data_IF_831247901247
#
_entry.id   IF_831247901247
#
_cell.length_a   1.000
_cell.length_b   1.000
_cell.length_c   1.000
_cell.angle_alpha   90.00
_cell.angle_beta   90.00
_cell.angle_gamma   90.00
#
_symmetry.space_group_name_H-M   'P 1'
#
loop_
_entity.id
_entity.type
_entity.pdbx_description
1 polymer ?
#
# COMPACT_ATOMS: atom_id res chain seq x y z
N UNK A 1 24.01 5.80 -11.12
CA UNK A 1 24.23 5.08 -11.49
C UNK A 1 24.07 4.13 -9.83
N UNK A 2 23.42 4.13 -8.88
CA UNK A 2 23.18 3.51 -7.55
C UNK A 2 23.62 2.32 -7.67
N UNK A 3 24.44 2.11 -6.43
CA UNK A 3 25.10 0.23 -6.14
C UNK A 3 23.59 -0.09 -5.28
N UNK A 4 22.81 -0.46 -5.82
CA UNK A 4 21.78 -1.18 -5.73
C UNK A 4 22.77 -2.34 -5.00
N UNK A 5 22.25 -2.55 -4.00
CA UNK A 5 22.76 -3.54 -2.84
C UNK A 5 23.32 -5.08 -3.29
N UNK A 6 24.19 -5.85 -3.19
CA UNK A 6 24.94 -7.17 -3.68
C UNK A 6 23.99 -8.25 -3.26
N UNK A 7 22.91 -7.73 -2.66
CA UNK A 7 21.69 -8.73 -1.48
C UNK A 7 20.57 -8.56 -2.99
N UNK A 8 20.06 -7.45 -4.02
CA UNK A 8 19.58 -7.42 -4.81
C UNK A 8 19.60 -8.26 -5.99
N UNK A 9 20.58 -8.45 -5.94
CA UNK A 9 21.18 -9.50 -7.41
C UNK A 9 21.19 -10.59 -7.33
N UNK A 10 21.00 -11.28 -5.67
CA UNK A 10 21.32 -12.83 -5.16
C UNK A 10 19.90 -13.08 -5.02
N UNK A 11 19.19 -12.31 -4.28
CA UNK A 11 17.46 -12.57 -4.07
C UNK A 11 16.16 -12.51 -5.14
N UNK A 12 17.40 -12.49 -6.58
CA UNK A 12 16.19 -12.03 -7.55
C UNK A 12 16.21 -13.16 -8.82
N UNK A 13 17.92 -13.76 -8.67
CA UNK A 13 18.04 -15.20 -9.43
C UNK A 13 17.09 -16.20 -8.87
N UNK A 14 17.20 -16.14 -7.86
CA UNK A 14 16.19 -17.36 -6.71
C UNK A 14 14.79 -17.16 -7.40
N UNK A 15 13.93 -16.23 -7.60
CA UNK A 15 12.77 -16.33 -7.89
C UNK A 15 12.71 -16.34 -9.18
N UNK A 16 13.43 -16.51 -9.98
CA UNK A 16 12.98 -16.52 -11.81
C UNK A 16 13.82 -18.15 -12.32
N UNK A 17 14.37 -19.00 -11.22
CA UNK A 17 14.48 -20.33 -11.57
C UNK A 17 14.39 -21.34 -10.92
N UNK A 18 13.04 -20.62 -9.67
CA UNK A 18 13.20 -22.14 -8.95
C UNK A 18 13.50 -22.41 -7.47
N UNK A 19 14.39 -21.49 -7.57
CA UNK A 19 15.77 -21.55 -6.61
C UNK A 19 15.31 -21.33 -5.12
N UNK A 20 14.66 -20.11 -5.47
CA UNK A 20 13.68 -19.70 -4.04
C UNK A 20 13.26 -20.79 -3.15
N UNK A 21 12.42 -21.55 -3.73
CA UNK A 21 11.92 -22.54 -2.91
C UNK A 21 12.89 -23.24 -2.02
N UNK A 22 13.95 -23.91 -2.91
CA UNK A 22 14.83 -24.46 -2.21
C UNK A 22 15.85 -23.69 -0.98
N UNK A 23 15.80 -22.43 -1.29
CA UNK A 23 16.72 -21.33 -0.66
C UNK A 23 15.82 -21.37 0.90
N UNK A 24 14.53 -20.73 0.70
CA UNK A 24 13.53 -21.16 2.00
C UNK A 24 13.47 -22.06 2.66
N UNK A 25 13.82 -23.23 2.12
CA UNK A 25 13.41 -24.40 2.66
C UNK A 25 14.41 -25.57 3.34
N UNK A 26 15.67 -24.94 3.19
CA UNK A 26 16.94 -25.98 3.88
C UNK A 26 18.06 -25.14 4.44
N UNK A 27 17.59 -23.93 4.50
CA UNK A 27 18.46 -22.73 4.50
C UNK A 27 18.07 -22.06 6.67
N UNK A 28 18.49 -22.11 7.98
CA UNK A 28 18.18 -21.44 8.55
C UNK A 28 17.98 -20.22 8.23
N UNK A 29 18.78 -19.05 7.53
CA UNK A 29 18.37 -17.83 7.13
C UNK A 29 17.14 -17.94 6.65
N UNK A 30 16.91 -18.53 5.70
CA UNK A 30 15.52 -18.37 4.75
C UNK A 30 14.35 -19.20 5.90
N UNK A 31 14.33 -20.04 6.90
CA UNK A 31 13.10 -19.84 7.95
C UNK A 31 12.82 -18.64 8.54
N UNK A 32 14.13 -17.84 8.69
CA UNK A 32 14.09 -16.51 9.60
C UNK A 32 12.93 -15.49 8.78
N UNK A 33 13.76 -15.38 7.42
CA UNK A 33 12.80 -14.88 6.07
C UNK A 33 11.56 -15.01 6.39
N UNK A 34 11.33 -16.48 6.00
CA UNK A 34 9.46 -16.90 6.56
C UNK A 34 8.88 -16.78 7.39
N UNK A 35 9.41 -16.84 8.58
CA UNK A 35 8.87 -16.36 10.02
C UNK A 35 8.88 -14.85 9.89
N UNK A 36 9.56 -14.13 9.46
CA UNK A 36 9.35 -12.99 8.94
C UNK A 36 8.56 -12.09 8.62
N UNK A 37 8.19 -12.80 7.21
CA UNK A 37 7.06 -12.68 6.35
C UNK A 37 5.44 -13.08 7.19
N UNK A 38 5.90 -14.31 7.81
CA UNK A 38 3.99 -14.97 8.47
C UNK A 38 3.92 -13.72 9.61
N UNK A 39 4.69 -13.64 10.27
CA UNK A 39 4.26 -12.49 11.43
C UNK A 39 4.47 -10.93 10.94
N UNK A 40 4.59 -10.51 9.52
CA UNK A 40 4.80 -9.46 8.78
C UNK A 40 5.47 -8.48 9.66
N UNK A 41 6.69 -8.53 9.95
CA UNK A 41 8.25 -7.68 10.35
C UNK A 41 8.75 -7.73 9.46
N UNK A 42 8.65 -8.52 8.59
CA UNK A 42 9.73 -8.21 7.12
C UNK A 42 10.44 -6.55 7.40
N UNK A 43 9.22 -5.93 6.79
CA UNK A 43 9.96 -4.45 6.61
C UNK A 43 10.91 -3.57 7.73
N UNK A 44 11.10 -4.71 8.59
CA UNK A 44 12.03 -4.23 9.68
C UNK A 44 13.36 -4.60 9.72
N UNK A 45 13.29 -5.00 8.69
CA UNK A 45 14.64 -5.78 8.68
C UNK A 45 15.29 -5.32 7.09
N UNK A 46 16.30 -4.69 6.52
CA UNK A 46 16.53 -4.88 5.16
C UNK A 46 17.09 -5.65 4.59
N UNK A 47 17.52 -6.53 5.27
CA UNK A 47 17.66 -8.14 4.58
C UNK A 47 16.43 -9.14 4.15
N UNK A 48 15.50 -8.64 5.13
CA UNK A 48 14.21 -9.17 4.41
C UNK A 48 13.18 -8.65 3.71
N UNK A 49 13.70 -7.42 3.49
CA UNK A 49 12.27 -6.18 3.31
C UNK A 49 11.53 -6.36 1.36
N UNK A 50 12.40 -7.02 1.03
CA UNK A 50 12.45 -7.13 -0.64
C UNK A 50 12.28 -8.81 -0.71
N UNK A 51 12.94 -9.95 0.01
CA UNK A 51 13.36 -10.85 -0.36
C UNK A 51 12.26 -11.88 -0.93
N UNK A 52 11.07 -12.20 -0.62
CA UNK A 52 10.09 -12.80 -1.37
C UNK A 52 9.29 -12.21 -2.39
N UNK A 53 8.75 -11.33 -2.25
CA UNK A 53 8.25 -10.19 -2.92
C UNK A 53 8.20 -8.98 -2.58
N UNK A 54 8.68 -7.60 -3.32
CA UNK A 54 9.11 -6.70 -3.09
C UNK A 54 7.63 -5.79 -2.98
N UNK A 55 6.84 -6.57 -3.53
CA UNK A 55 5.13 -5.73 -3.17
C UNK A 55 4.79 -6.05 -1.80
N UNK A 56 5.28 -6.69 -1.09
CA UNK A 56 4.83 -7.24 0.18
C UNK A 56 5.23 -6.41 1.32
N UNK A 57 6.33 -5.79 1.10
CA UNK A 57 5.98 -4.22 2.24
C UNK A 57 5.28 -3.62 2.82
N UNK A 58 4.25 -2.90 1.74
CA UNK A 58 2.85 -2.57 2.38
C UNK A 58 2.23 -3.44 2.65
N UNK A 59 2.23 -4.56 3.25
CA UNK A 59 1.16 -5.59 3.24
C UNK A 59 1.55 -5.62 4.98
N UNK A 60 3.03 -5.44 5.41
CA UNK A 60 3.36 -6.20 6.32
C UNK A 60 2.44 -4.73 7.87
N UNK A 61 3.06 -3.21 6.69
CA UNK A 61 2.88 -2.43 6.93
C UNK A 61 1.10 -1.96 7.20
N UNK A 62 0.48 -2.57 6.40
CA UNK A 62 -0.85 -2.37 6.63
C UNK A 62 -1.61 -3.49 7.84
N UNK A 63 -0.76 -4.78 8.34
CA UNK A 63 -1.37 -5.64 9.23
C UNK A 63 -0.60 -4.75 10.90
N UNK A 64 0.36 -4.06 10.94
CA UNK A 64 1.10 -3.73 11.55
C UNK A 64 -0.13 -2.23 11.96
N UNK A 65 -0.33 -1.36 11.09
CA UNK A 65 -1.73 -0.07 11.14
C UNK A 65 -3.09 -0.55 11.77
N UNK A 66 -3.40 -1.93 11.31
CA UNK A 66 -4.66 -2.62 12.00
C UNK A 66 -4.42 -2.83 13.41
N UNK A 67 -3.45 -3.46 13.78
CA UNK A 67 -2.65 -3.67 15.22
C UNK A 67 -2.78 -2.44 15.87
N UNK A 68 -2.27 -1.29 15.45
CA UNK A 68 -2.45 -0.01 16.50
C UNK A 68 -3.63 1.04 16.41
N UNK A 69 -4.26 0.38 15.21
CA UNK A 69 -5.60 1.18 14.71
C UNK A 69 -6.57 1.37 16.37
N UNK A 70 -6.37 0.33 17.37
CA UNK A 70 -7.24 0.26 18.18
C UNK A 70 -6.95 1.67 19.34
N UNK A 71 -5.57 1.46 19.42
CA UNK A 71 -4.80 3.05 19.92
C UNK A 71 -5.39 4.16 19.42
N UNK A 72 -5.48 4.51 18.21
CA UNK A 72 -5.95 5.43 17.75
C UNK A 72 -7.65 6.07 18.11
N UNK A 73 -8.20 4.91 17.39
CA UNK A 73 -9.93 4.96 18.29
C UNK A 73 -9.91 5.33 19.90
N UNK A 74 -9.02 4.85 20.51
CA UNK A 74 -9.49 4.92 21.81
C UNK A 74 -8.78 6.44 22.73
N UNK A 75 -7.17 6.92 21.43
CA UNK A 75 -6.85 8.43 21.80
C UNK A 75 -7.92 9.56 21.21
N UNK A 76 -8.83 9.09 19.99
CA UNK A 76 -9.47 9.93 19.65
C UNK A 76 -10.78 9.88 20.73
N UNK A 77 -11.46 8.79 20.71
CA UNK A 77 -12.77 8.97 21.79
C UNK A 77 -12.31 10.03 22.85
N UNK A 78 -11.20 9.83 23.93
CA UNK A 78 -11.07 10.83 24.67
C UNK A 78 -10.38 12.24 24.28
N UNK A 79 -10.08 12.27 23.46
CA UNK A 79 -9.23 13.87 22.56
C UNK A 79 -9.84 14.44 21.65
N UNK A 80 -11.08 13.72 21.49
CA UNK A 80 -11.62 14.20 19.86
C UNK A 80 -10.69 14.23 18.43
N UNK A 81 -11.21 13.79 17.25
CA UNK A 81 -10.47 13.43 16.04
C UNK A 81 -9.25 14.60 15.85
N UNK A 82 -9.76 15.68 16.36
CA UNK A 82 -8.46 17.03 15.67
C UNK A 82 -7.23 16.89 16.36
N UNK A 83 -7.70 16.85 17.61
CA UNK A 83 -6.20 16.57 18.88
C UNK A 83 -5.38 15.30 18.40
N UNK A 84 -6.39 14.36 18.38
CA UNK A 84 -5.85 12.73 18.17
C UNK A 84 -4.88 12.66 16.99
N UNK A 85 -5.20 13.60 15.81
CA UNK A 85 -4.67 13.45 14.66
C UNK A 85 -3.29 14.59 14.53
N UNK A 86 -3.33 15.89 15.15
CA UNK A 86 -2.05 16.49 15.60
C UNK A 86 -1.18 15.84 16.48
N UNK A 87 -1.51 15.01 17.30
CA UNK A 87 -0.46 14.12 18.22
C UNK A 87 0.23 13.13 17.28
N UNK A 88 -0.83 12.51 16.42
CA UNK A 88 -0.31 11.26 15.21
C UNK A 88 0.67 11.90 14.26
N UNK A 89 0.44 13.24 13.72
CA UNK A 89 1.43 14.32 12.87
C UNK A 89 2.60 14.66 13.61
N UNK A 90 2.54 15.09 14.72
CA UNK A 90 3.89 15.34 16.00
C UNK A 90 4.80 13.98 15.66
N UNK A 91 4.09 12.87 15.70
CA UNK A 91 4.58 11.77 16.03
C UNK A 91 6.22 11.62 14.91
N UNK A 92 5.61 11.53 13.66
CA UNK A 92 6.46 10.97 12.40
C UNK A 92 7.87 11.96 12.47
N UNK A 93 8.20 13.25 12.97
CA UNK A 93 9.15 13.42 13.03
C UNK A 93 10.47 12.90 13.96
N UNK A 94 9.70 12.47 15.28
CA UNK A 94 9.95 11.83 16.53
C UNK A 94 10.53 10.29 15.91
N UNK A 95 9.44 9.65 15.01
CA UNK A 95 9.77 8.48 14.76
C UNK A 95 10.50 8.21 13.70
N UNK A 96 11.16 9.28 12.70
CA UNK A 96 12.19 9.26 11.97
C UNK A 96 13.60 9.59 12.60
N UNK A 97 13.51 10.36 13.59
CA UNK A 97 14.72 9.94 14.36
C UNK A 97 14.73 9.51 15.34
N UNK A 98 13.64 8.48 15.68
CA UNK A 98 14.17 6.83 16.29
C UNK A 98 14.83 6.13 15.40
N UNK A 99 14.18 6.05 14.49
CA UNK A 99 14.85 5.24 13.30
C UNK A 99 16.34 5.33 12.88
N UNK A 100 16.44 6.55 12.90
CA UNK A 100 17.69 7.10 12.72
C UNK A 100 18.92 6.47 13.50
N UNK A 101 18.20 6.74 14.80
CA UNK A 101 19.26 6.12 15.91
C UNK A 101 19.17 4.84 16.17
N UNK A 102 18.35 4.02 15.93
CA UNK A 102 18.11 2.52 16.35
C UNK A 102 18.75 1.78 14.96
N UNK A 103 18.52 2.09 13.88
CA UNK A 103 19.20 1.65 12.48
C UNK A 103 19.58 2.54 11.61
N UNK A 104 21.06 3.03 11.71
CA UNK A 104 21.71 4.52 11.62
C UNK A 104 22.35 3.85 9.82
N UNK A 105 22.58 2.85 9.45
CA UNK A 105 22.81 2.34 7.93
C UNK A 105 21.78 2.02 7.58
N UNK A 106 20.29 1.25 8.10
CA UNK A 106 19.45 1.38 7.26
C UNK A 106 18.85 2.27 6.29
N UNK A 107 18.70 1.88 4.84
CA UNK A 107 17.34 2.85 4.22
C UNK A 107 16.31 2.65 3.88
N UNK A 108 15.83 1.13 4.37
CA UNK A 108 14.91 1.00 4.29
C UNK A 108 13.77 0.40 5.29
N UNK A 109 14.65 0.31 6.75
CA UNK A 109 13.26 0.83 7.66
C UNK A 109 12.48 1.50 7.82
N UNK A 110 13.58 2.94 7.87
CA UNK A 110 12.67 4.47 7.85
C UNK A 110 11.47 4.59 7.07
N UNK A 111 11.68 4.52 6.11
CA UNK A 111 10.64 4.06 4.82
C UNK A 111 9.44 3.52 5.10
N UNK A 112 9.30 2.42 5.56
CA UNK A 112 8.62 0.99 6.04
C UNK A 112 7.94 0.98 7.48
N UNK A 113 8.73 1.90 8.21
CA UNK A 113 8.54 1.90 9.78
C UNK A 113 7.07 2.59 9.73
N UNK A 114 6.06 1.91 10.57
CA UNK A 114 4.39 2.25 10.59
C UNK A 114 4.29 3.52 11.01
N UNK A 115 4.68 3.98 11.80
CA UNK A 115 4.78 5.49 12.51
C UNK A 115 5.01 6.39 11.75
N UNK A 116 5.56 6.38 10.69
CA UNK A 116 5.65 7.40 9.72
C UNK A 116 4.63 7.25 7.77
N UNK A 117 4.01 5.82 8.22
CA UNK A 117 2.92 6.05 7.41
C UNK A 117 1.17 6.46 8.38
N UNK A 118 1.03 6.43 9.86
CA UNK A 118 -0.11 6.34 10.56
C UNK A 118 -0.48 7.26 10.39
N UNK A 119 0.38 8.74 10.23
CA UNK A 119 -0.75 9.69 9.86
C UNK A 119 -1.43 9.73 9.00
N UNK A 120 -0.84 9.09 7.61
CA UNK A 120 -1.30 8.76 6.13
C UNK A 120 -2.32 8.03 6.22
N UNK A 121 -2.50 6.78 6.97
CA UNK A 121 -3.62 6.56 7.46
C UNK A 121 -4.65 6.89 8.12
N UNK A 122 -4.62 7.86 9.33
CA UNK A 122 -5.39 8.43 9.86
C UNK A 122 -5.94 10.02 9.23
N UNK A 123 -5.22 10.06 8.29
CA UNK A 123 -5.44 10.98 7.56
C UNK A 123 -6.86 10.93 7.03
N UNK A 124 -6.90 9.49 6.15
CA UNK A 124 -7.87 9.01 5.84
C UNK A 124 -9.33 9.16 6.52
N UNK A 125 -8.75 8.30 7.74
CA UNK A 125 -10.00 8.27 9.03
C UNK A 125 -10.73 9.97 9.19
N UNK A 126 -9.41 10.85 9.62
CA UNK A 126 -10.09 11.74 9.58
C UNK A 126 -10.81 12.58 8.56
N UNK A 127 -10.71 12.24 7.09
CA UNK A 127 -11.36 12.72 6.17
C UNK A 127 -12.95 12.37 6.34
N UNK A 128 -12.87 11.34 6.10
CA UNK A 128 -13.81 10.48 6.65
C UNK A 128 -15.02 10.83 7.71
N UNK A 129 -14.61 10.91 9.00
CA UNK A 129 -15.40 11.73 9.69
C UNK A 129 -16.01 12.93 9.45
N UNK A 130 -14.72 14.26 9.04
CA UNK A 130 -15.07 15.15 8.60
C UNK A 130 -16.53 14.59 7.44
N UNK A 131 -16.50 14.11 6.86
CA UNK A 131 -17.43 13.87 5.30
C UNK A 131 -18.88 13.26 5.80
N UNK A 132 -18.82 12.60 6.76
CA UNK A 132 -19.76 12.31 7.70
C UNK A 132 -20.52 12.92 8.32
N UNK A 133 -19.83 14.27 9.28
CA UNK A 133 -20.56 14.77 10.14
C UNK A 133 -20.69 16.23 8.92
N UNK A 134 -20.74 15.97 7.82
CA UNK A 134 -21.33 17.19 6.67
C UNK A 134 -20.25 18.41 6.89
N UNK A 135 -19.17 18.34 7.40
CA UNK A 135 -17.77 19.39 7.23
C UNK A 135 -16.80 18.79 6.29
N UNK A 136 -16.27 20.05 5.84
CA UNK A 136 -15.02 20.25 4.52
C UNK A 136 -13.56 20.68 5.59
N UNK A 137 -12.86 19.88 5.23
CA UNK A 137 -11.84 19.92 5.42
C UNK A 137 -10.82 21.55 4.65
N UNK A 138 -11.30 21.37 3.60
CA UNK A 138 -10.44 22.37 2.76
C UNK A 138 -11.90 23.92 2.44
N UNK A 139 -11.93 25.01 3.16
CA UNK A 139 -12.75 26.15 2.45
C UNK A 139 -12.72 26.35 1.23
N UNK A 140 -11.60 26.06 0.38
CA UNK A 140 -11.36 26.18 -1.06
C UNK A 140 -11.76 25.05 -1.78
N UNK A 141 -12.14 25.15 -3.46
CA UNK A 141 -12.30 24.14 -4.19
C UNK A 141 -10.76 23.24 -3.68
N UNK A 142 -11.12 22.47 -2.99
CA UNK A 142 -10.27 21.03 -2.86
C UNK A 142 -9.76 20.28 -4.20
N UNK A 143 -10.31 20.62 -5.49
CA UNK A 143 -9.56 20.23 -6.42
C UNK A 143 -8.23 20.94 -6.85
N UNK A 144 -8.42 22.32 -6.58
CA UNK A 144 -7.34 22.98 -6.89
C UNK A 144 -6.42 22.89 -6.03
N UNK A 145 -6.33 22.37 -4.81
CA UNK A 145 -5.31 22.30 -3.78
C UNK A 145 -4.84 20.87 -4.52
N UNK A 146 -5.74 19.68 -4.65
CA UNK A 146 -5.81 18.51 -5.22
C UNK A 146 -4.44 18.66 -6.57
N UNK A 147 -4.88 19.52 -7.47
CA UNK A 147 -4.09 19.67 -8.80
C UNK A 147 -2.46 20.39 -8.39
N UNK A 148 -2.67 21.59 -7.53
CA UNK A 148 -1.32 22.43 -6.90
C UNK A 148 -0.38 21.16 -6.32
N UNK A 149 -1.08 20.17 -5.67
CA UNK A 149 -0.44 19.07 -4.80
C UNK A 149 -0.21 18.35 -5.65
N UNK A 150 -0.50 17.83 -6.88
CA UNK A 150 0.28 16.90 -7.43
C UNK A 150 1.50 17.59 -8.50
N UNK A 151 1.66 18.95 -8.70
CA UNK A 151 2.30 19.37 -9.59
C UNK A 151 3.60 19.90 -8.39
N UNK A 152 3.36 20.12 -7.24
CA UNK A 152 4.12 20.11 -5.90
C UNK A 152 5.04 18.70 -5.33
N UNK A 153 4.15 17.31 -5.55
CA UNK A 153 4.48 16.32 -5.64
C UNK A 153 6.03 15.89 -6.22
N UNK A 154 5.80 16.10 -7.90
CA UNK A 154 6.37 16.24 -9.14
C UNK A 154 7.72 17.01 -9.05
N UNK A 155 7.84 18.25 -8.73
CA UNK A 155 8.71 19.33 -8.55
C UNK A 155 9.41 18.75 -7.18
N UNK A 156 9.15 18.79 -6.34
CA UNK A 156 9.49 18.39 -4.51
C UNK A 156 10.66 17.22 -4.84
N UNK A 157 9.49 16.26 -5.41
CA UNK A 157 10.10 14.96 -5.66
C UNK A 157 11.77 14.78 -6.54
N UNK A 158 11.27 15.64 -7.80
CA UNK A 158 12.15 15.84 -8.66
C UNK A 158 13.84 16.80 -8.10
N UNK A 159 13.23 17.65 -7.64
CA UNK A 159 14.58 18.82 -7.16
C UNK A 159 14.48 19.30 -5.53
N UNK A 160 14.20 18.22 -4.51
CA UNK A 160 14.74 18.26 -3.26
C UNK A 160 14.63 17.33 -2.63
N UNK A 161 13.57 16.63 -2.35
CA UNK A 161 13.59 15.36 -1.86
C UNK A 161 12.46 14.48 -2.31
N UNK A 162 12.61 12.99 -2.35
CA UNK A 162 11.21 11.80 -1.90
C UNK A 162 10.53 11.79 -1.07
N UNK A 163 11.36 11.81 0.14
CA UNK A 163 10.45 12.19 1.22
C UNK A 163 9.60 13.17 1.68
N UNK A 164 10.17 14.26 1.27
CA UNK A 164 8.87 15.55 1.63
C UNK A 164 7.69 15.17 0.61
N UNK A 165 8.13 14.94 -0.78
CA UNK A 165 7.13 14.66 -1.83
C UNK A 165 6.23 13.67 -0.97
N UNK A 166 6.21 12.41 -0.76
CA UNK A 166 5.48 11.41 -0.14
C UNK A 166 4.84 11.96 1.02
N UNK A 167 5.44 13.28 1.74
CA UNK A 167 4.48 13.96 2.65
C UNK A 167 3.60 14.94 2.42
N UNK A 168 4.17 15.37 1.29
CA UNK A 168 2.71 16.26 0.33
C UNK A 168 1.82 15.61 0.12
N UNK A 169 1.80 14.38 -0.76
CA UNK A 169 1.00 13.44 -1.50
C UNK A 169 0.03 13.14 -0.67
N UNK A 170 -0.20 13.09 0.64
CA UNK A 170 -1.10 13.19 1.71
C UNK A 170 -1.95 13.95 1.58
N UNK A 171 -2.03 15.27 1.69
CA UNK A 171 -2.49 16.23 1.87
C UNK A 171 -3.06 16.52 -0.20
N UNK A 172 -2.30 15.87 -0.88
CA UNK A 172 -2.82 16.03 -2.27
C UNK A 172 -4.19 15.03 -2.12
N UNK A 173 -3.37 14.05 -2.00
CA UNK A 173 -4.66 12.89 -2.16
C UNK A 173 -5.94 13.42 -1.21
N UNK A 174 -5.77 13.73 0.09
CA UNK A 174 -6.90 13.86 0.78
C UNK A 174 -7.79 15.40 0.12
N UNK A 175 -6.74 16.22 -0.23
CA UNK A 175 -7.67 17.43 -1.30
C UNK A 175 -8.59 16.60 -2.33
N UNK A 176 -7.95 15.59 -3.33
CA UNK A 176 -8.74 15.35 -4.24
C UNK A 176 -9.85 13.97 -3.90
N UNK A 177 -10.01 13.32 -2.74
CA UNK A 177 -10.69 12.34 -2.32
C UNK A 177 -11.96 13.17 -1.77
N UNK A 178 -11.52 14.27 -1.11
CA UNK A 178 -12.58 14.90 -0.50
C UNK A 178 -13.56 15.51 -1.54
N UNK A 179 -12.74 16.14 -2.79
CA UNK A 179 -13.89 16.69 -3.89
C UNK A 179 -14.05 15.55 -4.48
N UNK A 180 -13.86 14.56 -4.15
CA UNK A 180 -14.58 13.33 -5.13
C UNK A 180 -15.78 12.94 -4.48
N UNK A 181 -15.87 12.97 -2.90
CA UNK A 181 -16.84 12.51 -2.05
C UNK A 181 -17.88 13.58 -2.10
N UNK A 182 -18.16 15.22 -2.64
CA UNK A 182 -18.67 15.65 -2.71
C UNK A 182 -19.55 15.74 -4.45
N UNK A 183 -18.69 15.33 -5.22
CA UNK A 183 -18.90 15.25 -6.79
C UNK A 183 -20.02 13.52 -7.21
N UNK A 184 -20.70 14.71 -7.80
CA UNK A 184 -21.67 13.84 -8.38
C UNK A 184 -21.17 12.64 -9.59
N UNK A 185 -20.63 11.19 -9.49
CA UNK A 185 -20.00 10.81 -10.35
C UNK A 185 -21.42 9.67 -11.01
N UNK A 186 -21.45 10.18 -12.92
CA UNK A 186 -22.48 8.99 -13.23
C UNK A 186 -21.88 7.74 -13.35
N UNK A 187 -21.98 6.53 -12.14
CA UNK A 187 -21.44 5.50 -11.90
C UNK A 187 -21.09 4.39 -13.15
N UNK A 188 -22.58 4.81 -14.50
CA UNK A 188 -23.07 4.10 -15.47
C UNK A 188 -22.72 4.11 -16.28
N UNK A 189 -21.68 4.80 -16.45
CA UNK A 189 -20.52 5.40 -17.78
C UNK A 189 -19.92 4.60 -18.35
N UNK A 190 -19.47 3.88 -19.32
CA UNK A 190 -18.27 3.03 -19.71
C UNK A 190 -17.08 3.44 -18.84
N UNK A 191 -16.39 4.57 -18.58
CA UNK A 191 -15.00 4.82 -18.44
C UNK A 191 -15.05 4.61 -16.98
N UNK A 192 -16.35 4.82 -16.00
CA UNK A 192 -16.52 4.58 -14.59
C UNK A 192 -16.37 3.39 -14.15
N UNK A 193 -17.29 2.65 -15.03
CA UNK A 193 -17.06 0.99 -15.09
C UNK A 193 -15.84 0.29 -15.47
N UNK A 194 -14.79 0.63 -16.68
CA UNK A 194 -13.44 0.38 -16.54
C UNK A 194 -12.89 0.67 -15.24
N UNK A 195 -13.21 2.10 -14.81
CA UNK A 195 -12.00 2.02 -14.00
C UNK A 195 -12.27 0.96 -12.50
N UNK A 196 -14.00 1.28 -12.57
CA UNK A 196 -14.14 0.01 -10.93
C UNK A 196 -13.45 -1.24 -11.37
N UNK A 197 -13.65 -1.76 -12.60
CA UNK A 197 -12.79 -3.12 -13.03
C UNK A 197 -11.66 -2.98 -12.09
N UNK A 198 -10.35 -2.08 -12.95
CA UNK A 198 -9.31 -2.30 -12.42
C UNK A 198 -9.24 -2.03 -10.94
N UNK A 199 -10.20 -1.04 -10.13
CA UNK A 199 -10.10 -0.97 -8.74
C UNK A 199 -10.66 -2.28 -8.28
N UNK A 200 -11.81 -3.42 -8.86
CA UNK A 200 -11.83 -4.35 -8.23
C UNK A 200 -10.22 -5.73 -8.16
N UNK A 201 -10.13 -5.48 -9.45
CA UNK A 201 -8.58 -6.20 -9.61
C UNK A 201 -7.70 -5.65 -9.01
N UNK A 202 -7.61 -4.09 -8.18
CA UNK A 202 -6.38 -3.64 -7.93
C UNK A 202 -5.28 -4.76 -6.87
N UNK A 203 -5.73 -5.55 -6.11
CA UNK A 203 -5.65 -6.64 -4.96
C UNK A 203 -4.41 -7.18 -5.43
N UNK A 204 -4.95 -8.33 -6.91
CA UNK A 204 -4.24 -9.37 -7.93
C UNK A 204 -2.84 -8.37 -8.36
N UNK A 205 -3.38 -7.08 -9.03
CA UNK A 205 -2.22 -6.27 -10.13
C UNK A 205 -1.06 -5.50 -8.62
N UNK A 206 -1.12 -5.54 -7.43
CA UNK A 206 -0.59 -5.47 -6.61
C UNK A 206 0.26 -6.55 -6.47
N UNK A 207 -0.02 -7.58 -6.37
CA UNK A 207 0.93 -8.78 -5.83
C UNK A 207 1.60 -9.14 -6.96
N UNK A 208 1.15 -8.74 -8.24
CA UNK A 208 2.23 -9.61 -9.54
C UNK A 208 2.74 -8.17 -9.93
N UNK A 209 2.70 -7.31 -9.88
CA UNK A 209 3.12 -5.98 -10.75
C UNK A 209 4.23 -5.82 -10.61
N UNK A 210 5.35 -6.36 -9.32
CA UNK A 210 6.65 -5.78 -9.69
C UNK A 210 7.43 -7.03 -10.09
N UNK A 211 7.03 -8.47 -9.74
CA UNK A 211 7.73 -9.63 -10.37
C UNK A 211 7.67 -9.73 -12.13
N UNK A 212 6.38 -8.86 -12.45
CA UNK A 212 6.18 -8.76 -13.71
C UNK A 212 7.21 -7.88 -14.86
N UNK A 213 7.14 -6.49 -13.68
CA UNK A 213 7.86 -5.29 -14.51
C UNK A 213 9.39 -5.60 -14.33
N UNK A 214 10.35 -6.27 -13.26
CA UNK A 214 11.49 -6.84 -13.38
C UNK A 214 11.62 -8.01 -14.18
N UNK A 215 10.88 -8.80 -14.37
CA UNK A 215 11.29 -9.73 -15.88
C UNK A 215 11.00 -8.78 -17.37
N UNK A 216 10.25 -7.57 -17.41
CA UNK A 216 9.54 -6.99 -18.51
C UNK A 216 10.52 -6.51 -18.37
N UNK A 217 11.92 -5.55 -17.75
CA UNK A 217 12.88 -4.76 -17.77
C UNK A 217 13.76 -5.04 -19.38
N UNK A 218 14.38 -6.21 -19.40
CA UNK A 218 15.15 -6.20 -20.60
C UNK A 218 14.80 -5.88 -21.51
N UNK A 219 13.09 -5.74 -22.29
CA UNK A 219 12.60 -5.95 -23.12
C UNK A 219 11.84 -4.31 -23.23
N UNK A 220 12.28 -3.11 -22.24
CA UNK A 220 12.09 -1.77 -22.02
C UNK A 220 12.49 -1.50 -23.42
N UNK A 221 13.95 -1.92 -23.81
CA UNK A 221 14.66 -1.07 -25.01
C UNK A 221 14.44 -1.91 -26.34
N UNK A 222 13.32 -2.36 -26.80
CA UNK A 222 13.02 -3.77 -27.48
C UNK A 222 12.93 -2.18 -29.00
N UNK A 223 11.70 -1.62 -28.63
CA UNK A 223 11.57 -0.29 -29.19
C UNK A 223 12.69 0.46 -29.57
N UNK A 224 13.51 0.21 -28.97
CA UNK A 224 14.67 1.38 -29.18
C UNK A 224 14.59 2.30 -27.95
N UNK A 225 16.16 2.60 -27.56
CA UNK A 225 16.45 3.52 -26.50
C UNK A 225 15.47 5.04 -26.38
N UNK A 226 15.11 5.59 -27.94
CA UNK A 226 14.06 6.78 -27.83
C UNK A 226 13.74 7.35 -27.11
N UNK A 227 13.53 8.58 -26.50
CA UNK A 227 12.87 8.91 -25.35
C UNK A 227 11.20 9.01 -25.93
N UNK A 228 10.98 9.02 -27.05
CA UNK A 228 9.25 9.22 -27.51
C UNK A 228 8.64 7.75 -27.23
N UNK A 229 9.72 7.19 -27.61
CA UNK A 229 9.50 5.83 -27.21
C UNK A 229 8.78 5.84 -25.65
N UNK A 230 9.09 6.44 -25.12
CA UNK A 230 9.09 6.01 -23.28
C UNK A 230 7.58 5.92 -22.67
N UNK A 231 6.64 6.88 -23.04
CA UNK A 231 5.73 6.83 -22.75
C UNK A 231 4.75 5.69 -23.37
N UNK A 232 4.93 4.97 -24.50
CA UNK A 232 4.08 3.80 -25.00
C UNK A 232 4.93 2.20 -24.71
N UNK A 233 5.86 2.43 -24.34
CA UNK A 233 6.49 1.17 -23.59
C UNK A 233 6.16 0.51 -22.56
N UNK A 234 5.60 1.53 -21.50
CA UNK A 234 4.36 0.46 -20.40
C UNK A 234 3.41 0.11 -20.33
N UNK A 235 2.46 0.94 -21.71
CA UNK A 235 1.65 -0.29 -22.02
C UNK A 235 1.08 -1.33 -22.43
N UNK A 236 2.13 -2.42 -23.27
CA UNK A 236 2.09 -3.46 -23.61
C UNK A 236 2.07 -4.21 -21.92
N UNK A 237 3.18 -3.76 -21.03
CA UNK A 237 3.74 -4.25 -20.27
C UNK A 237 2.40 -4.45 -19.00
N UNK A 238 1.60 -3.20 -19.07
CA UNK A 238 0.26 -2.77 -18.22
C UNK A 238 -0.81 -3.81 -18.44
N UNK A 239 -0.72 -3.69 -19.54
CA UNK A 239 -1.96 -4.79 -20.12
C UNK A 239 -1.70 -5.74 -19.89
N UNK A 240 -0.66 -6.60 -20.08
CA UNK A 240 0.00 -7.97 -19.73
C UNK A 240 -0.17 -8.75 -18.38
N UNK A 241 0.16 -7.19 -17.68
CA UNK A 241 -0.01 -7.44 -16.37
C UNK A 241 -1.18 -6.97 -15.69
N UNK A 242 -2.50 -6.52 -16.28
CA UNK A 242 -3.74 -6.77 -16.08
C UNK A 242 -4.44 -8.11 -16.70
N UNK A 243 -4.06 -8.62 -17.28
CA UNK A 243 -4.42 -9.84 -18.07
C UNK A 243 -4.36 -11.16 -17.00
N UNK A 244 -2.65 -10.92 -16.55
CA UNK A 244 -2.81 -11.90 -15.66
C UNK A 244 -3.25 -11.42 -14.12
N UNK A 245 -2.99 -10.60 -13.63
CA UNK A 245 -4.02 -10.02 -12.36
C UNK A 245 -5.25 -10.38 -12.50
N UNK A 246 -6.36 -10.11 -13.66
CA UNK A 246 -7.21 -10.86 -13.62
C UNK A 246 -7.81 -12.03 -13.59
N UNK A 247 -7.46 -13.19 -14.61
CA UNK A 247 -7.07 -14.27 -13.63
C UNK A 247 -6.81 -14.80 -12.68
N UNK A 248 -5.93 -14.30 -12.17
CA UNK A 248 -5.25 -14.13 -10.39
C UNK A 248 -6.87 -14.12 -9.69
N UNK A 249 -7.06 -12.52 -10.09
CA UNK A 249 -7.85 -12.79 -9.35
C UNK A 249 -9.69 -13.57 -9.59
N UNK A 250 -9.27 -13.57 -10.31
CA UNK A 250 -10.75 -14.53 -10.76
C UNK A 250 -10.46 -16.38 -10.47
N UNK A 251 -9.42 -16.62 -10.43
CA UNK A 251 -9.17 -18.05 -9.83
C UNK A 251 -8.67 -18.48 -8.49
N UNK A 252 -8.08 -16.98 -8.20
CA UNK A 252 -6.91 -17.40 -6.92
C UNK A 252 -7.99 -16.68 -5.95
N UNK A 253 -7.92 -15.38 -6.12
CA UNK A 253 -8.23 -14.49 -4.87
C UNK A 253 -10.16 -14.06 -4.65
N UNK A 254 -11.02 -14.77 -5.58
CA UNK A 254 -12.57 -14.96 -5.47
C UNK A 254 -12.29 -16.14 -4.73
N UNK A 255 -12.03 -17.06 -5.25
CA UNK A 255 -12.14 -18.48 -4.12
C UNK A 255 -11.38 -18.83 -2.56
N UNK A 256 -10.11 -17.67 -2.40
CA UNK A 256 -9.71 -17.54 -1.44
C UNK A 256 -10.46 -16.91 -0.43
N UNK A 257 -11.30 -15.78 -1.14
CA UNK A 257 -11.79 -14.79 -0.04
C UNK A 257 -12.99 -15.97 0.05
N UNK A 258 -13.93 -16.58 -0.75
CA UNK A 258 -15.40 -18.01 -0.62
C UNK A 258 -14.86 -18.79 0.36
N UNK A 259 -13.10 -19.36 0.41
CA UNK A 259 -12.95 -20.59 1.56
C UNK A 259 -12.55 -19.61 2.77
N UNK A 260 -12.32 -18.52 2.73
CA UNK A 260 -12.32 -17.73 4.39
C UNK A 260 -14.01 -17.60 4.57
N UNK A 261 -14.65 -17.55 4.04
CA UNK A 261 -16.27 -16.96 4.57
C UNK A 261 -16.71 -18.44 4.70
N UNK A 262 -16.21 -19.39 4.58
CA UNK A 262 -17.13 -20.65 4.57
C UNK A 262 -16.19 -21.34 5.90
N UNK A 263 -14.79 -20.68 6.10
CA UNK A 263 -14.12 -20.77 7.44
C UNK A 263 -14.80 -20.32 8.47
N UNK A 264 -14.78 -19.19 8.07
CA UNK A 264 -15.87 -17.88 9.38
C UNK A 264 -17.05 -18.67 9.98
N UNK A 265 -17.89 -19.08 8.91
CA UNK A 265 -19.34 -19.77 9.13
C UNK A 265 -19.35 -21.08 9.64
N UNK A 266 -18.23 -21.44 10.05
CA UNK A 266 -18.05 -23.08 10.30
C UNK A 266 -17.97 -22.57 11.78
N UNK A 267 -16.83 -21.90 12.01
CA UNK A 267 -16.90 -21.36 13.66
C UNK A 267 -17.42 -20.62 14.40
N UNK A 268 -18.88 -19.76 13.69
CA UNK A 268 -20.06 -19.45 14.04
C UNK A 268 -20.63 -20.33 14.37
N UNK A 269 -20.71 -21.31 15.70
CA UNK A 269 -21.72 -21.97 15.95
C UNK A 269 -23.01 -21.40 16.30
N UNK A 270 -24.12 -21.98 15.86
CA UNK A 270 -25.27 -21.23 15.96
C UNK A 270 -25.71 -21.07 17.22
N UNK A 271 -25.85 -20.22 18.19
CA UNK A 271 -26.17 -19.07 18.85
C UNK A 271 -27.75 -19.94 19.15
N UNK A 272 -28.18 -20.63 19.29
CA UNK A 272 -29.29 -21.68 19.89
C UNK A 272 -29.90 -21.33 20.95
N UNK A 273 -30.03 -19.87 21.18
CA UNK A 273 -30.77 -19.25 22.66
C UNK A 273 -30.65 -17.98 22.78
N UNK A 274 -31.77 -17.60 22.05
CA UNK A 274 -32.95 -16.76 22.47
C UNK A 274 -34.35 -16.07 21.65
N UNK A 275 -35.12 -17.09 21.73
CA UNK A 275 -36.45 -16.88 21.74
C UNK A 275 -36.54 -15.84 23.02
N UNK A 276 -36.46 -15.11 22.36
CA UNK A 276 -37.45 -13.59 23.45
C UNK A 276 -37.04 -12.29 22.28
N UNK A 277 -38.04 -11.82 20.95
CA UNK A 277 -38.96 -10.86 21.81
C UNK A 277 -40.14 -11.33 20.12
N UNK A 278 -40.89 -11.81 20.85
CA UNK A 278 -42.14 -11.41 19.96
C UNK A 278 -43.14 -11.16 21.16
N UNK A 279 -43.44 -9.75 20.81
CA UNK A 279 -44.60 -8.72 21.08
C UNK A 279 -44.38 -7.66 21.23
#
# INVERSE_FOLDING_TARGET
MENISPVSNRTFDIFATGLGIKDYSYSNEGYKDLFAHLFFIHNLFDKYYFSINPSFWSLALEMQLYLVYPIFLFIRKWLGIKKTIIIIFLLVPVSYLAVHFMAPHSKLVAPGFISNHWFTWCAGAFLAERYINGQRLFVKSSLIIALFGFIAIILVGFYISVELSAFISVFAWIAFFEWLLHKEINTTTRINKSLAIIGIVSYSIYLIHQPLLHLAIPWFNFLGPKAYWAFFKPIPIFISIFIISYFSYRFIELPSIRFGYLVQKRNRTPNLSNQHILK
#
